data_IF_527651714186
#
_entry.id   IF_527651714186
#
_cell.length_a   1.000
_cell.length_b   1.000
_cell.length_c   1.000
_cell.angle_alpha   90.00
_cell.angle_beta   90.00
_cell.angle_gamma   90.00
#
_symmetry.space_group_name_H-M   'P 1'
#
loop_
_entity.id
_entity.type
_entity.pdbx_description
1 polymer ?
#
# COMPACT_ATOMS: atom_id res chain seq x y z
N UNK A 1 9.32 -31.08 -8.91
CA UNK A 1 9.93 -30.20 -10.59
C UNK A 1 11.32 -29.74 -10.61
N UNK A 2 11.92 -29.78 -11.76
CA UNK A 2 13.46 -29.11 -11.34
C UNK A 2 13.26 -27.66 -11.61
N UNK A 3 14.20 -27.28 -11.51
CA UNK A 3 14.78 -26.08 -12.00
C UNK A 3 14.63 -25.73 -13.81
N UNK A 4 13.93 -24.22 -14.35
CA UNK A 4 13.56 -24.10 -15.46
C UNK A 4 14.34 -23.32 -15.86
N UNK A 5 14.80 -23.54 -16.89
CA UNK A 5 15.99 -22.59 -17.94
C UNK A 5 14.73 -21.30 -18.68
N UNK A 6 15.13 -20.19 -18.70
CA UNK A 6 14.17 -19.13 -18.74
C UNK A 6 14.92 -18.76 -20.23
N UNK A 7 16.21 -18.38 -19.88
CA UNK A 7 17.42 -17.99 -21.25
C UNK A 7 18.67 -18.67 -20.90
N UNK A 8 19.42 -18.58 -21.72
CA UNK A 8 20.74 -18.78 -21.73
C UNK A 8 21.25 -18.59 -20.18
N UNK A 9 21.52 -17.90 -19.83
CA UNK A 9 21.98 -17.07 -18.39
C UNK A 9 21.32 -17.26 -17.15
N UNK A 10 19.47 -17.65 -17.32
CA UNK A 10 18.86 -17.41 -16.49
C UNK A 10 17.78 -18.36 -16.07
N UNK A 11 17.60 -18.75 -14.99
CA UNK A 11 16.98 -19.88 -13.94
C UNK A 11 16.33 -19.35 -13.66
N UNK A 12 14.73 -19.97 -13.23
CA UNK A 12 13.95 -20.39 -12.37
C UNK A 12 13.71 -21.25 -11.52
N UNK A 13 14.16 -20.87 -9.84
CA UNK A 13 14.69 -21.83 -8.86
C UNK A 13 13.77 -21.44 -7.86
N UNK A 14 12.13 -20.97 -8.08
CA UNK A 14 11.16 -21.16 -7.29
C UNK A 14 10.25 -22.04 -6.40
N UNK A 15 9.45 -22.42 -5.67
CA UNK A 15 8.60 -23.43 -4.94
C UNK A 15 7.54 -22.98 -5.69
N UNK A 16 6.75 -24.19 -5.67
CA UNK A 16 5.71 -24.04 -5.97
C UNK A 16 4.63 -24.73 -4.60
N UNK A 17 3.15 -23.64 -4.23
CA UNK A 17 2.26 -23.65 -3.13
C UNK A 17 0.96 -24.01 -4.21
N UNK A 18 0.45 -25.24 -4.93
CA UNK A 18 -0.49 -25.97 -5.03
C UNK A 18 -1.72 -25.81 -4.78
N UNK A 19 -1.53 -25.81 -3.35
CA UNK A 19 -2.53 -25.95 -2.05
C UNK A 19 -2.87 -24.98 -1.34
N UNK A 20 -2.14 -23.94 -1.52
CA UNK A 20 -2.31 -22.68 -0.39
C UNK A 20 -3.85 -21.94 -0.34
N UNK A 21 -4.40 -22.16 0.46
CA UNK A 21 -6.00 -21.56 0.73
C UNK A 21 -6.01 -20.15 0.88
N UNK A 22 -4.94 -19.38 1.84
CA UNK A 22 -4.65 -18.28 2.26
C UNK A 22 -3.74 -17.91 1.86
N UNK A 23 -3.34 -16.77 1.59
CA UNK A 23 -1.96 -15.69 1.86
C UNK A 23 -1.85 -14.73 2.72
N UNK A 24 -1.39 -14.86 3.70
CA UNK A 24 -0.95 -13.51 5.04
C UNK A 24 -2.43 -13.69 5.76
N UNK A 25 -3.39 -14.64 5.52
CA UNK A 25 -4.42 -14.96 6.61
C UNK A 25 -5.82 -13.98 5.87
N UNK A 26 -5.24 -12.75 5.25
CA UNK A 26 -6.25 -12.18 4.89
C UNK A 26 -6.55 -12.05 3.19
N UNK A 27 -5.80 -13.12 2.01
CA UNK A 27 -5.92 -13.00 1.07
C UNK A 27 -6.43 -14.55 0.50
N UNK A 28 -7.36 -15.24 0.10
CA UNK A 28 -7.97 -16.16 -0.52
C UNK A 28 -7.62 -16.27 -1.60
N UNK A 29 -6.32 -18.10 -1.66
CA UNK A 29 -5.75 -18.17 -2.76
C UNK A 29 -6.66 -19.59 -3.67
N UNK A 30 -7.52 -18.72 -4.40
CA UNK A 30 -8.17 -19.69 -5.48
C UNK A 30 -7.11 -21.11 -6.50
N UNK A 31 -6.58 -20.65 -6.72
CA UNK A 31 -5.38 -21.19 -7.47
C UNK A 31 -3.62 -21.59 -6.87
N UNK A 32 -4.00 -21.28 -5.28
CA UNK A 32 -2.27 -21.63 -4.93
C UNK A 32 -2.24 -20.65 -5.09
N UNK A 33 -0.34 -20.50 -5.21
CA UNK A 33 0.69 -19.50 -5.60
C UNK A 33 1.88 -19.94 -5.42
N UNK A 34 2.84 -19.23 -6.15
CA UNK A 34 4.09 -19.35 -6.27
C UNK A 34 5.25 -18.99 -5.20
N UNK A 35 6.58 -19.16 -4.61
CA UNK A 35 7.31 -18.10 -4.65
C UNK A 35 8.63 -18.24 -5.62
N UNK A 36 8.58 -17.24 -6.32
CA UNK A 36 9.72 -17.31 -7.64
C UNK A 36 11.20 -16.61 -7.03
N UNK A 37 12.00 -17.44 -7.29
CA UNK A 37 13.89 -17.04 -7.31
C UNK A 37 14.38 -17.39 -8.34
N UNK A 38 15.23 -16.47 -8.83
CA UNK A 38 16.47 -16.99 -9.61
C UNK A 38 17.86 -16.74 -9.85
N UNK A 39 18.04 -17.44 -10.25
CA UNK A 39 19.80 -17.59 -10.92
C UNK A 39 20.15 -16.35 -11.94
N UNK A 40 21.10 -15.77 -11.96
CA UNK A 40 21.49 -14.81 -13.04
C UNK A 40 22.94 -15.22 -13.22
N UNK A 41 23.55 -16.03 -13.76
CA UNK A 41 24.81 -15.84 -14.28
C UNK A 41 25.32 -15.03 -14.90
N UNK A 42 26.45 -14.64 -15.33
CA UNK A 42 27.75 -13.86 -15.51
C UNK A 42 28.68 -14.57 -16.03
N UNK A 43 29.86 -13.74 -16.74
CA UNK A 43 30.90 -14.78 -16.93
C UNK A 43 31.95 -14.95 -16.07
N UNK A 44 31.63 -13.91 -14.89
CA UNK A 44 32.35 -13.63 -13.75
C UNK A 44 31.35 -14.11 -12.26
N UNK A 45 30.41 -14.08 -12.36
CA UNK A 45 29.39 -13.85 -10.78
C UNK A 45 28.56 -14.20 -11.19
N UNK A 46 28.08 -14.44 -10.19
CA UNK A 46 26.75 -15.45 -9.82
C UNK A 46 26.10 -14.78 -9.27
N UNK A 47 24.18 -14.20 -9.49
CA UNK A 47 23.72 -13.81 -8.44
C UNK A 47 22.19 -14.22 -8.41
N UNK A 48 21.35 -14.75 -6.94
CA UNK A 48 20.48 -15.47 -7.01
C UNK A 48 19.76 -13.74 -6.97
N UNK A 49 18.18 -14.14 -7.04
CA UNK A 49 17.39 -12.72 -7.15
C UNK A 49 16.49 -13.63 -6.06
N UNK A 50 15.96 -12.71 -5.43
CA UNK A 50 15.03 -13.58 -4.27
C UNK A 50 15.62 -14.46 -3.33
N UNK A 51 14.83 -15.09 -2.46
CA UNK A 51 15.22 -16.49 -2.42
C UNK A 51 13.76 -17.44 -2.23
N UNK A 52 12.88 -18.11 -1.34
CA UNK A 52 11.43 -18.41 -1.11
C UNK A 52 11.26 -18.62 0.54
N UNK A 53 10.20 -18.56 0.78
CA UNK A 53 9.24 -18.70 1.76
C UNK A 53 10.36 -19.80 2.89
N UNK A 54 10.65 -19.31 3.69
CA UNK A 54 11.44 -20.59 5.01
C UNK A 54 10.41 -22.35 5.01
N UNK A 55 9.33 -22.01 4.85
CA UNK A 55 8.30 -23.45 4.54
C UNK A 55 8.89 -24.29 3.54
N UNK A 56 8.58 -23.65 2.37
CA UNK A 56 9.39 -24.06 1.18
C UNK A 56 11.19 -24.32 1.00
N UNK A 57 12.04 -24.32 1.78
CA UNK A 57 13.00 -24.31 1.57
C UNK A 57 14.00 -25.32 0.80
N UNK A 58 13.09 -26.89 1.31
CA UNK A 58 13.83 -27.63 0.85
C UNK A 58 13.71 -28.22 -0.84
N UNK A 59 12.30 -27.92 -1.11
CA UNK A 59 12.06 -27.20 -2.41
C UNK A 59 13.04 -26.12 -3.83
N UNK A 60 13.26 -25.15 -2.52
CA UNK A 60 14.21 -24.12 -3.49
C UNK A 60 15.63 -24.40 -3.29
N UNK A 61 15.97 -25.27 -1.72
CA UNK A 61 17.44 -25.44 -2.36
C UNK A 61 18.08 -26.36 -2.79
N UNK A 62 16.73 -27.54 -3.77
CA UNK A 62 16.89 -28.27 -4.67
C UNK A 62 16.62 -27.94 -5.73
N UNK A 63 16.10 -26.94 -6.10
CA UNK A 63 16.39 -26.79 -7.26
C UNK A 63 17.59 -25.67 -7.95
N UNK A 64 18.18 -24.84 -6.79
CA UNK A 64 19.20 -23.69 -6.59
C UNK A 64 20.50 -24.99 -6.82
N UNK A 65 20.43 -25.80 -6.24
CA UNK A 65 21.93 -26.41 -6.30
C UNK A 65 21.78 -27.46 -7.79
N UNK A 66 20.55 -27.78 -8.23
CA UNK A 66 20.65 -27.93 -10.13
C UNK A 66 21.35 -27.24 -10.38
N UNK A 67 21.21 -25.89 -10.41
CA UNK A 67 21.49 -24.70 -11.27
C UNK A 67 23.70 -24.31 -10.53
N UNK A 68 23.67 -24.31 -9.31
CA UNK A 68 24.83 -23.94 -8.97
C UNK A 68 24.64 -24.00 -7.36
N UNK A 69 26.16 -24.57 -7.28
CA UNK A 69 26.70 -24.66 -5.43
C UNK A 69 26.52 -23.58 -4.88
N UNK A 70 25.90 -23.51 -3.58
CA UNK A 70 25.76 -22.63 -2.63
C UNK A 70 26.97 -21.92 -2.77
N UNK A 71 27.92 -22.80 -2.35
CA UNK A 71 29.50 -21.62 -1.93
C UNK A 71 29.94 -21.05 -3.59
N UNK A 72 29.18 -21.46 -4.54
CA UNK A 72 29.52 -20.54 -5.67
C UNK A 72 28.71 -19.32 -5.88
N UNK A 73 27.74 -18.77 -5.04
CA UNK A 73 26.88 -17.56 -5.29
C UNK A 73 27.73 -16.20 -4.65
N UNK A 74 28.31 -15.43 -5.53
CA UNK A 74 28.69 -13.98 -4.78
C UNK A 74 27.52 -13.64 -4.47
N UNK A 75 26.46 -12.90 -5.16
CA UNK A 75 25.44 -12.14 -4.76
C UNK A 75 24.00 -12.62 -4.20
N UNK A 76 23.42 -11.83 -3.58
CA UNK A 76 21.81 -11.68 -3.35
C UNK A 76 21.30 -10.79 -3.18
N UNK A 77 20.42 -10.48 -4.32
CA UNK A 77 19.51 -9.61 -5.00
C UNK A 77 18.50 -9.48 -3.97
N UNK A 78 18.10 -8.53 -3.23
CA UNK A 78 16.81 -8.38 -2.55
C UNK A 78 15.80 -7.20 -2.91
N UNK A 79 15.08 -7.52 -3.76
CA UNK A 79 14.18 -6.11 -4.12
C UNK A 79 12.87 -5.81 -3.25
N UNK A 80 12.66 -7.31 -2.49
CA UNK A 80 11.50 -6.89 -1.59
C UNK A 80 11.69 -8.03 0.10
N UNK A 81 11.79 -7.43 1.32
CA UNK A 81 12.18 -8.00 2.37
C UNK A 81 10.59 -9.29 2.89
N UNK A 82 9.75 -9.43 2.09
CA UNK A 82 8.44 -9.50 2.94
C UNK A 82 8.93 -10.89 3.46
N UNK A 83 8.78 -11.76 4.57
CA UNK A 83 9.32 -13.32 4.80
C UNK A 83 9.12 -14.50 3.74
N UNK A 84 8.41 -14.31 2.72
CA UNK A 84 8.24 -15.16 1.80
C UNK A 84 9.22 -15.22 0.48
N UNK A 85 9.98 -14.06 0.36
CA UNK A 85 10.83 -13.60 -0.21
C UNK A 85 12.34 -13.65 -0.08
N UNK A 86 12.64 -13.49 1.51
CA UNK A 86 13.73 -13.55 1.71
C UNK A 86 13.62 -14.47 2.95
N UNK A 87 12.81 -15.43 3.42
CA UNK A 87 12.99 -16.61 4.57
C UNK A 87 13.62 -17.61 4.43
N UNK A 88 14.46 -17.79 3.26
CA UNK A 88 15.71 -18.88 3.33
C UNK A 88 16.76 -18.07 3.29
N UNK A 89 17.35 -16.93 3.54
CA UNK A 89 18.19 -16.01 3.22
C UNK A 89 19.49 -16.76 4.35
N UNK A 90 18.36 -16.47 5.45
CA UNK A 90 19.39 -16.64 6.47
C UNK A 90 20.29 -18.37 6.62
N UNK A 91 19.33 -19.33 5.74
CA UNK A 91 19.80 -20.74 5.54
C UNK A 91 20.87 -20.71 4.85
N UNK A 92 20.61 -19.93 3.81
CA UNK A 92 21.62 -19.55 2.72
C UNK A 92 23.34 -18.74 2.79
N UNK A 93 23.08 -17.88 3.58
CA UNK A 93 24.55 -17.15 4.66
C UNK A 93 24.86 -17.70 5.55
N UNK A 94 24.31 -18.90 6.27
CA UNK A 94 24.77 -19.82 7.27
C UNK A 94 25.65 -20.95 6.39
N UNK A 95 25.71 -20.80 5.20
CA UNK A 95 26.46 -22.46 3.99
C UNK A 95 27.49 -21.84 3.47
N UNK A 96 27.14 -20.13 3.17
CA UNK A 96 28.26 -18.92 2.46
C UNK A 96 27.81 -17.69 2.87
N UNK A 97 28.82 -17.73 4.10
CA UNK A 97 28.84 -16.31 4.87
C UNK A 97 29.57 -15.35 3.90
N UNK A 98 30.13 -15.77 2.39
CA UNK A 98 30.78 -14.35 1.87
C UNK A 98 29.83 -14.29 0.99
N UNK A 99 28.47 -14.59 0.81
CA UNK A 99 28.11 -13.58 -0.24
C UNK A 99 27.82 -12.70 0.17
N UNK A 100 27.52 -11.39 -0.99
CA UNK A 100 26.98 -10.15 -0.51
C UNK A 100 25.08 -9.92 -0.66
N UNK A 101 25.22 -9.17 -0.04
CA UNK A 101 23.75 -8.79 -0.51
C UNK A 101 23.27 -7.40 -1.39
N UNK A 102 22.44 -7.18 -2.09
CA UNK A 102 22.22 -5.90 -2.53
C UNK A 102 20.66 -5.70 -2.22
N UNK A 103 20.49 -4.51 -1.64
CA UNK A 103 19.24 -3.59 -1.43
C UNK A 103 18.90 -2.93 -1.42
N UNK A 104 18.09 -2.00 -1.13
CA UNK A 104 17.70 -0.70 -0.53
C UNK A 104 18.22 -0.44 0.86
N UNK A 105 18.83 0.65 1.53
CA UNK A 105 18.77 0.89 2.79
C UNK A 105 18.28 0.70 3.43
N UNK A 106 16.75 0.55 3.15
CA UNK A 106 15.42 0.15 4.24
C UNK A 106 16.02 -1.43 4.17
N UNK A 107 15.54 -2.07 2.86
CA UNK A 107 15.95 -3.53 3.16
C UNK A 107 16.91 -4.17 3.82
N UNK A 108 18.18 -3.25 3.47
CA UNK A 108 19.09 -4.01 4.62
C UNK A 108 18.72 -3.94 5.69
N UNK A 109 17.92 -2.71 6.48
CA UNK A 109 17.44 -2.77 7.65
C UNK A 109 16.57 -3.64 8.05
N UNK A 110 15.80 -3.96 7.22
CA UNK A 110 14.69 -5.00 7.74
C UNK A 110 15.34 -6.51 7.30
N UNK A 111 16.10 -6.76 6.87
CA UNK A 111 16.62 -8.14 6.32
C UNK A 111 17.80 -8.21 7.55
N UNK A 112 18.62 -7.50 8.43
CA UNK A 112 19.41 -7.34 9.43
C UNK A 112 18.40 -7.93 10.82
N UNK A 113 17.12 -7.16 10.92
CA UNK A 113 15.97 -7.87 11.65
C UNK A 113 15.47 -9.12 11.61
N UNK A 114 14.80 -9.33 10.53
CA UNK A 114 14.44 -10.66 10.34
C UNK A 114 15.10 -11.62 10.34
N UNK A 115 16.82 -11.70 9.45
CA UNK A 115 18.07 -12.62 9.85
C UNK A 115 18.64 -12.67 11.68
N UNK A 116 18.40 -11.86 12.08
CA UNK A 116 19.18 -11.38 13.23
C UNK A 116 20.32 -12.01 13.00
N UNK A 117 21.19 -11.94 11.96
CA UNK A 117 22.64 -11.98 11.16
C UNK A 117 23.57 -10.80 10.98
N UNK A 118 24.86 -10.66 11.23
CA UNK A 118 25.35 -9.69 10.26
C UNK A 118 26.14 -10.51 9.04
N UNK A 119 25.87 -9.80 8.05
CA UNK A 119 26.29 -9.88 6.78
C UNK A 119 27.02 -8.86 5.59
N UNK A 120 27.26 -9.29 4.97
CA UNK A 120 28.25 -8.75 3.75
C UNK A 120 27.28 -7.96 2.92
N UNK A 121 26.93 -6.52 3.08
CA UNK A 121 25.95 -6.05 1.60
C UNK A 121 26.34 -4.44 1.37
N UNK A 122 25.56 -3.96 -0.02
CA UNK A 122 25.81 -2.85 0.10
C UNK A 122 24.36 -2.71 -0.42
N UNK A 123 24.44 -1.22 0.08
CA UNK A 123 22.84 -0.41 0.02
C UNK A 123 23.00 0.55 -1.36
N UNK A 124 21.95 -0.12 -2.23
CA UNK A 124 21.84 0.32 -3.22
C UNK A 124 20.88 1.73 -3.55
N UNK A 125 21.49 2.55 -4.82
CA UNK A 125 20.44 3.49 -4.89
C UNK A 125 20.16 3.49 -6.16
N UNK A 126 19.01 5.39 -6.59
CA UNK A 126 18.44 5.02 -7.91
C UNK A 126 19.56 4.74 -9.18
N UNK A 127 19.31 4.21 -10.08
CA UNK A 127 20.23 3.68 -11.03
C UNK A 127 21.61 3.16 -10.66
N UNK A 128 22.09 2.70 -9.23
CA UNK A 128 23.26 2.26 -9.08
C UNK A 128 23.49 0.72 -10.45
N UNK A 129 24.50 0.04 -10.43
CA UNK A 129 24.51 -1.47 -11.52
C UNK A 129 25.43 -1.77 -9.92
N UNK A 130 25.23 -3.30 -11.30
CA UNK A 130 26.10 -4.48 -10.52
C UNK A 130 26.59 -5.00 -11.75
N UNK A 131 27.94 -4.99 -11.98
CA UNK A 131 28.25 -6.59 -12.92
C UNK A 131 28.87 -7.67 -12.67
N UNK A 132 28.31 -8.47 -13.37
CA UNK A 132 28.40 -10.33 -13.06
C UNK A 132 29.87 -10.78 -14.31
N UNK A 133 30.25 -9.26 -14.71
CA UNK A 133 30.94 -9.81 -16.03
C UNK A 133 30.30 -9.32 -17.37
N UNK A 134 29.89 -10.12 -18.25
CA UNK A 134 28.91 -10.01 -19.32
C UNK A 134 27.70 -9.72 -19.28
N UNK A 135 26.88 -9.42 -17.94
CA UNK A 135 25.54 -9.20 -17.18
C UNK A 135 26.01 -7.95 -16.38
N UNK A 136 24.92 -6.77 -16.95
CA UNK A 136 24.93 -5.60 -15.75
C UNK A 136 23.24 -5.64 -15.26
N UNK A 137 23.42 -5.67 -14.00
CA UNK A 137 22.47 -5.56 -13.19
C UNK A 137 22.02 -3.98 -12.43
N UNK A 138 21.05 -3.20 -12.92
CA UNK A 138 20.65 -2.02 -12.98
C UNK A 138 19.24 -1.97 -11.69
N UNK A 139 19.41 -0.64 -11.17
CA UNK A 139 18.54 -1.17 -9.96
C UNK A 139 17.55 0.22 -9.86
N UNK A 140 16.26 0.11 -9.84
CA UNK A 140 15.57 1.19 -9.73
C UNK A 140 14.69 1.24 -8.49
N UNK A 141 15.04 2.06 -7.62
CA UNK A 141 14.11 2.56 -6.28
C UNK A 141 12.80 2.66 -6.58
N UNK A 142 11.46 1.78 -6.19
CA UNK A 142 10.20 1.96 -5.77
C UNK A 142 10.00 1.79 -5.03
N UNK A 143 9.85 2.45 -3.93
CA UNK A 143 9.05 2.54 -2.45
C UNK A 143 7.80 2.46 -2.57
N UNK A 144 7.04 1.15 -1.97
CA UNK A 144 5.84 1.55 -1.49
C UNK A 144 5.13 0.68 -2.36
N UNK A 145 5.66 -0.64 -3.54
CA UNK A 145 5.35 -1.58 -4.25
C UNK A 145 5.60 -3.11 -3.43
N UNK A 146 4.83 -3.80 -2.45
CA UNK A 146 3.77 -2.82 -1.73
C UNK A 146 4.42 -2.00 -0.26
N UNK A 147 5.93 -2.39 0.38
CA UNK A 147 6.20 -2.05 1.35
C UNK A 147 7.18 -0.96 0.83
N UNK A 148 7.96 -0.04 1.62
CA UNK A 148 9.00 0.81 1.64
C UNK A 148 10.41 0.71 1.03
N UNK A 149 10.61 -0.43 0.98
CA UNK A 149 11.98 -1.13 0.69
C UNK A 149 12.50 -1.64 -0.59
N UNK A 150 11.09 -1.48 -1.05
CA UNK A 150 11.15 -2.35 -2.83
C UNK A 150 11.86 -1.49 -3.75
N UNK A 151 12.70 -2.32 -4.49
CA UNK A 151 12.73 -2.20 -5.96
C UNK A 151 12.88 -3.18 -7.01
N UNK A 152 13.34 -2.90 -8.26
CA UNK A 152 12.96 -3.60 -9.40
C UNK A 152 14.79 -3.63 -10.02
N UNK A 153 14.80 -4.87 -10.14
CA UNK A 153 16.16 -5.33 -10.52
C UNK A 153 16.28 -5.48 -12.54
N UNK A 154 16.43 -5.10 -13.00
CA UNK A 154 16.62 -5.14 -14.46
C UNK A 154 18.31 -5.47 -15.05
N UNK A 155 18.18 -7.09 -15.81
CA UNK A 155 19.07 -7.08 -16.99
C UNK A 155 19.24 -6.48 -17.94
N UNK A 156 20.23 -5.59 -18.27
CA UNK A 156 20.39 -4.86 -19.36
C UNK A 156 20.37 -5.49 -20.83
N UNK A 157 21.34 -6.56 -20.69
CA UNK A 157 21.62 -7.22 -21.96
C UNK A 157 20.83 -8.17 -22.52
N UNK A 158 20.02 -8.59 -21.37
CA UNK A 158 18.79 -9.63 -21.80
C UNK A 158 17.66 -9.09 -21.93
N UNK A 159 16.99 -8.19 -21.38
CA UNK A 159 15.98 -7.02 -21.04
C UNK A 159 15.15 -8.03 -20.26
N UNK A 160 15.49 -8.66 -19.05
CA UNK A 160 14.79 -9.15 -18.04
C UNK A 160 14.49 -8.15 -17.05
N UNK A 161 13.38 -7.97 -16.36
CA UNK A 161 12.80 -6.86 -15.35
C UNK A 161 12.53 -8.13 -14.13
N UNK A 162 12.92 -7.83 -13.13
CA UNK A 162 12.55 -8.33 -11.61
C UNK A 162 11.67 -7.28 -11.00
N UNK A 163 10.65 -8.00 -10.75
CA UNK A 163 9.56 -6.65 -10.18
C UNK A 163 9.07 -7.35 -8.96
N UNK A 164 9.77 -8.30 -8.40
CA UNK A 164 8.88 -8.91 -6.63
C UNK A 164 7.35 -8.76 -7.21
N UNK A 165 6.34 -8.29 -6.33
CA UNK A 165 5.13 -8.71 -6.15
C UNK A 165 4.28 -8.41 -7.00
N UNK A 166 4.90 -6.58 -8.17
CA UNK A 166 4.44 -6.06 -9.14
C UNK A 166 4.13 -7.04 -10.36
N UNK A 167 3.46 -6.80 -11.04
CA UNK A 167 2.23 -8.16 -12.04
C UNK A 167 2.34 -9.07 -11.59
N UNK A 168 2.81 -9.82 -10.19
CA UNK A 168 2.75 -10.98 -9.91
C UNK A 168 0.74 -11.26 -9.80
N UNK A 169 0.70 -12.61 -9.14
CA UNK A 169 -0.49 -13.27 -9.12
C UNK A 169 -0.43 -14.36 -8.43
N UNK A 170 -1.55 -14.79 -7.34
CA UNK A 170 -1.95 -16.20 -6.65
C UNK A 170 -1.94 -17.03 -7.80
N UNK A 171 -1.39 -17.84 -9.04
CA UNK A 171 -1.66 -18.30 -9.65
C UNK A 171 -0.53 -19.31 -9.86
N UNK A 172 -1.06 -20.79 -9.06
CA UNK A 172 0.39 -21.62 -9.43
C UNK A 172 -0.16 -22.29 -10.61
N UNK A 173 1.09 -22.53 -11.18
CA UNK A 173 1.09 -23.43 -12.49
C UNK A 173 2.30 -24.25 -12.63
N UNK A 174 2.55 -25.73 -12.97
CA UNK A 174 3.87 -26.42 -13.07
C UNK A 174 4.56 -25.58 -14.26
N UNK A 175 3.75 -25.10 -14.87
CA UNK A 175 5.10 -24.36 -16.10
C UNK A 175 5.77 -23.60 -15.66
N UNK A 176 5.26 -22.33 -14.71
CA UNK A 176 5.96 -21.32 -14.59
C UNK A 176 5.75 -20.15 -15.70
N UNK A 177 5.75 -20.16 -17.00
CA UNK A 177 5.44 -19.63 -17.66
C UNK A 177 4.04 -19.32 -17.91
N UNK A 178 4.22 -17.63 -18.75
CA UNK A 178 2.29 -17.09 -18.80
C UNK A 178 2.01 -18.15 -20.41
N UNK A 179 3.06 -18.12 -21.28
CA UNK A 179 2.51 -18.59 -22.71
C UNK A 179 2.10 -19.79 -22.36
N UNK A 180 2.26 -20.65 -21.54
CA UNK A 180 2.30 -21.82 -21.18
C UNK A 180 0.48 -22.21 -19.95
N UNK A 181 0.40 -21.18 -19.84
CA UNK A 181 -1.00 -21.28 -18.78
C UNK A 181 -1.96 -20.89 -20.03
N UNK A 182 -2.85 -22.37 -19.82
CA UNK A 182 -4.33 -22.60 -20.30
C UNK A 182 -5.50 -22.19 -20.02
N UNK A 183 -5.62 -21.98 -18.68
CA UNK A 183 -6.88 -21.14 -18.24
C UNK A 183 -6.39 -19.87 -17.91
N UNK A 184 -6.54 -18.95 -19.15
CA UNK A 184 -6.65 -17.58 -19.07
C UNK A 184 -7.23 -16.81 -18.31
N UNK A 185 -8.87 -17.47 -17.96
CA UNK A 185 -9.81 -16.36 -17.58
C UNK A 185 -9.37 -16.65 -16.32
N UNK A 186 -9.17 -17.85 -15.19
CA UNK A 186 -8.35 -17.66 -14.13
C UNK A 186 -7.80 -16.67 -13.67
N UNK A 187 -6.69 -17.08 -14.56
CA UNK A 187 -5.32 -16.15 -14.35
C UNK A 187 -5.76 -14.71 -14.58
N UNK A 188 -6.36 -14.37 -15.11
CA UNK A 188 -6.97 -13.44 -14.88
C UNK A 188 -7.66 -12.77 -13.63
N UNK A 189 -8.29 -13.37 -13.20
CA UNK A 189 -9.47 -13.02 -12.14
C UNK A 189 -7.87 -12.87 -11.04
N UNK A 190 -7.01 -14.18 -10.85
CA UNK A 190 -6.22 -13.74 -9.99
C UNK A 190 -5.01 -12.52 -9.96
N UNK A 191 -4.41 -12.69 -11.17
CA UNK A 191 -4.24 -11.27 -11.55
C UNK A 191 -4.71 -9.63 -10.99
N UNK A 192 -6.41 -9.83 -11.66
CA UNK A 192 -6.68 -8.57 -11.23
C UNK A 192 -6.99 -8.45 -9.37
N UNK A 193 -7.08 -9.63 -8.50
CA UNK A 193 -7.61 -9.73 -7.46
C UNK A 193 -6.28 -9.54 -6.12
N UNK A 194 -4.64 -9.94 -7.01
CA UNK A 194 -3.63 -9.75 -6.76
C UNK A 194 -3.53 -8.36 -6.53
N UNK A 195 -3.25 -7.76 -7.70
CA UNK A 195 -3.57 -6.40 -7.91
C UNK A 195 -4.17 -5.60 -6.73
N UNK A 196 -5.45 -5.97 -6.35
CA UNK A 196 -6.78 -5.21 -5.54
C UNK A 196 -6.33 -4.99 -4.24
N UNK A 197 -5.68 -6.35 -3.84
CA UNK A 197 -5.27 -7.03 -2.45
C UNK A 197 -4.14 -5.90 -2.43
N UNK A 198 -2.92 -5.98 -3.06
CA UNK A 198 -1.19 -5.67 -3.12
C UNK A 198 -0.90 -4.29 -3.04
N UNK A 199 -1.47 -4.03 -4.70
CA UNK A 199 -1.04 -3.12 -5.49
C UNK A 199 -1.80 -2.07 -5.12
N UNK A 200 -3.29 -2.52 -5.44
CA UNK A 200 -4.74 -1.57 -5.31
C UNK A 200 -4.10 -0.29 -4.20
N UNK A 201 -3.91 -0.60 -2.93
CA UNK A 201 -3.79 0.72 -1.78
C UNK A 201 -2.29 1.44 -2.51
N UNK A 202 -1.55 1.65 -3.42
CA UNK A 202 -0.81 2.34 -3.71
C UNK A 202 -0.55 2.86 -5.52
N UNK A 203 -1.70 3.41 -5.82
CA UNK A 203 -1.83 3.53 -7.50
C UNK A 203 -1.00 4.29 -7.67
N UNK A 204 -0.68 5.48 -7.45
CA UNK A 204 0.18 6.83 -7.24
C UNK A 204 1.88 6.07 -7.76
N UNK A 205 2.23 4.97 -6.71
CA UNK A 205 3.60 4.34 -7.04
C UNK A 205 3.01 3.85 -8.62
N UNK A 206 2.70 2.83 -8.67
CA UNK A 206 2.05 1.85 -9.85
C UNK A 206 2.56 2.66 -10.56
N UNK A 207 1.65 4.05 -10.81
CA UNK A 207 1.59 4.74 -12.44
C UNK A 207 3.19 4.97 -11.96
N UNK A 208 3.86 5.61 -10.91
CA UNK A 208 5.28 5.99 -11.08
C UNK A 208 6.42 4.92 -11.68
N UNK A 209 5.92 3.50 -11.30
CA UNK A 209 6.95 2.19 -11.56
C UNK A 209 6.57 2.30 -12.95
N UNK A 210 5.15 2.14 -13.81
CA UNK A 210 4.92 2.40 -15.17
C UNK A 210 5.86 3.31 -15.98
N UNK A 211 5.33 4.73 -15.24
CA UNK A 211 6.58 5.42 -16.09
C UNK A 211 8.24 5.41 -16.15
N UNK A 212 8.69 4.78 -15.25
CA UNK A 212 9.91 4.55 -15.29
C UNK A 212 10.29 3.15 -16.22
N UNK A 213 9.07 2.43 -16.53
CA UNK A 213 9.87 1.19 -17.26
C UNK A 213 8.96 1.47 -18.58
N UNK A 214 8.68 2.91 -18.86
CA UNK A 214 7.75 2.60 -20.19
C UNK A 214 8.95 2.44 -21.61
N UNK A 215 10.64 3.37 -21.26
CA UNK A 215 11.18 3.03 -22.45
C UNK A 215 12.36 2.32 -22.58
N UNK A 216 11.97 1.30 -21.32
CA UNK A 216 13.22 -0.06 -21.26
C UNK A 216 12.64 -1.07 -22.35
N UNK A 217 13.74 -1.80 -23.19
CA UNK A 217 13.03 -2.62 -23.71
C UNK A 217 13.40 -4.05 -22.93
N UNK A 218 11.54 -4.57 -22.33
CA UNK A 218 11.45 -5.71 -21.29
C UNK A 218 11.08 -6.64 -22.29
N UNK A 219 11.76 -8.12 -22.38
CA UNK A 219 11.29 -9.10 -23.23
C UNK A 219 11.00 -10.11 -22.08
N UNK A 220 11.07 -9.84 -20.87
CA UNK A 220 10.45 -10.96 -19.84
C UNK A 220 10.71 -10.08 -18.12
N UNK A 221 9.48 -10.31 -17.80
CA UNK A 221 8.88 -10.04 -16.40
C UNK A 221 9.07 -11.30 -15.74
N UNK A 222 10.05 -10.56 -14.63
CA UNK A 222 10.21 -12.07 -13.83
C UNK A 222 9.89 -11.62 -11.97
N UNK A 223 8.45 -11.70 -12.04
CA UNK A 223 7.56 -12.20 -10.89
C UNK A 223 8.02 -12.54 -9.52
N UNK A 224 7.63 -12.31 -8.43
CA UNK A 224 7.69 -12.65 -7.14
C UNK A 224 6.78 -14.33 -6.80
N UNK A 225 5.37 -13.41 -7.72
CA UNK A 225 4.31 -14.91 -7.53
C UNK A 225 3.95 -14.68 -8.69
N UNK A 226 3.13 -16.32 -8.94
CA UNK A 226 2.54 -16.72 -10.27
C UNK A 226 3.74 -16.94 -11.21
N UNK A 227 2.67 -17.05 -12.63
CA UNK A 227 3.60 -17.13 -13.98
C UNK A 227 4.24 -15.95 -14.17
N UNK A 228 5.52 -15.93 -14.60
CA UNK A 228 6.72 -15.08 -15.27
C UNK A 228 6.30 -14.84 -16.81
N UNK A 229 6.40 -13.67 -16.90
CA UNK A 229 6.05 -12.79 -18.30
C UNK A 229 6.77 -12.94 -19.53
N UNK A 230 6.06 -13.73 -20.00
CA UNK A 230 7.11 -13.81 -21.24
C UNK A 230 6.15 -13.89 -22.35
N UNK A 231 4.81 -13.40 -22.26
CA UNK A 231 4.27 -12.72 -23.51
C UNK A 231 3.25 -11.67 -23.21
N UNK A 232 2.51 -10.86 -23.63
CA UNK A 232 1.53 -9.83 -22.68
C UNK A 232 2.12 -9.03 -22.16
N UNK A 233 2.97 -8.63 -22.43
CA UNK A 233 4.02 -7.63 -21.43
C UNK A 233 3.16 -6.29 -21.51
N UNK A 234 3.10 -5.62 -22.58
CA UNK A 234 2.61 -4.30 -22.87
C UNK A 234 1.19 -4.33 -22.84
N UNK A 235 0.38 -5.43 -22.94
CA UNK A 235 -1.11 -5.38 -22.13
C UNK A 235 -1.42 -5.63 -20.92
N UNK A 236 -0.46 -6.20 -20.28
CA UNK A 236 -0.60 -6.39 -18.66
C UNK A 236 -0.24 -4.95 -18.37
N UNK A 237 0.75 -4.06 -18.63
CA UNK A 237 1.27 -3.20 -17.85
C UNK A 237 0.10 -2.14 -18.61
N UNK A 238 -0.61 -1.71 -19.55
CA UNK A 238 -1.52 -1.66 -19.99
C UNK A 238 -3.31 -1.68 -19.10
N UNK A 239 -3.27 -2.90 -18.50
CA UNK A 239 -3.90 -2.83 -17.45
C UNK A 239 -3.75 -2.58 -16.02
N UNK A 240 -2.48 -2.90 -15.66
CA UNK A 240 -1.76 -2.16 -14.54
C UNK A 240 -2.43 -0.24 -14.37
N UNK A 241 -1.78 0.34 -15.55
CA UNK A 241 -2.14 1.22 -15.73
C UNK A 241 -3.50 2.27 -15.63
N UNK A 242 -3.92 1.30 -16.33
CA UNK A 242 -5.75 1.36 -16.38
C UNK A 242 -6.02 1.26 -14.49
N UNK A 243 -5.62 0.26 -14.20
CA UNK A 243 -6.27 -0.10 -12.55
C UNK A 243 -5.71 0.95 -11.87
N UNK A 244 -4.15 1.25 -11.83
CA UNK A 244 -3.97 2.49 -11.27
C UNK A 244 -4.44 3.99 -11.04
N UNK A 245 -5.27 3.80 -12.64
CA UNK A 245 -5.69 5.28 -12.86
C UNK A 245 -7.19 5.63 -12.02
N UNK A 246 -6.90 6.23 -10.95
CA UNK A 246 -8.28 6.25 -9.99
C UNK A 246 -8.67 7.07 -10.06
N UNK A 247 -10.26 7.77 -11.60
CA UNK A 247 -10.96 9.04 -10.94
C UNK A 247 -11.68 9.30 -9.79
N UNK A 248 -11.10 10.14 -9.01
CA UNK A 248 -12.79 10.51 -8.21
C UNK A 248 -13.60 10.97 -8.91
N UNK A 249 -15.28 10.13 -8.43
CA UNK A 249 -16.30 10.31 -9.40
C UNK A 249 -17.18 11.66 -8.42
N UNK A 250 -16.39 12.28 -7.46
CA UNK A 250 -17.10 13.30 -6.82
C UNK A 250 -16.43 14.79 -7.58
N UNK A 251 -17.32 15.95 -7.97
CA UNK A 251 -17.25 16.90 -8.88
C UNK A 251 -16.76 18.06 -7.44
N UNK A 252 -17.23 17.98 -5.89
CA UNK A 252 -16.55 18.32 -5.17
C UNK A 252 -16.18 18.21 -4.04
N UNK A 253 -15.29 18.37 -3.48
CA UNK A 253 -14.98 18.18 -2.14
C UNK A 253 -16.18 17.22 -1.20
N UNK A 254 -16.09 16.17 -0.26
CA UNK A 254 -17.28 15.37 0.29
C UNK A 254 -16.99 14.84 1.24
N UNK A 255 -17.64 15.04 2.23
CA UNK A 255 -17.87 14.64 3.88
C UNK A 255 -18.65 13.54 3.98
N UNK A 256 -18.23 12.24 4.31
CA UNK A 256 -19.29 10.75 4.64
C UNK A 256 -19.42 11.18 6.37
N UNK A 257 -20.92 10.86 6.02
CA UNK A 257 -20.94 10.23 7.77
C UNK A 257 -22.05 9.19 7.82
N UNK A 258 -21.02 8.19 8.45
CA UNK A 258 -21.78 7.04 8.73
C UNK A 258 -22.81 7.62 10.20
N UNK A 259 -23.07 6.51 10.64
CA UNK A 259 -23.55 7.09 11.96
C UNK A 259 -24.74 5.90 12.38
N UNK A 260 -24.50 5.43 13.51
CA UNK A 260 -25.88 4.28 14.08
C UNK A 260 -26.55 4.97 14.97
N UNK A 261 -27.93 4.48 15.22
CA UNK A 261 -28.43 5.34 15.86
C UNK A 261 -29.65 4.81 16.52
N UNK A 262 -29.73 4.21 18.33
CA UNK A 262 -30.41 2.96 18.47
C UNK A 262 -31.55 4.14 19.12
N UNK A 263 -31.68 5.49 19.58
CA UNK A 263 -33.03 5.91 19.41
C UNK A 263 -33.02 7.43 19.56
N UNK A 264 -32.64 7.36 17.86
CA UNK A 264 -32.64 8.67 17.56
C UNK A 264 -31.93 9.64 17.75
N UNK A 265 -31.47 10.16 18.66
CA UNK A 265 -30.40 11.06 18.89
C UNK A 265 -29.69 11.05 18.00
N UNK A 266 -28.77 10.24 17.70
CA UNK A 266 -26.97 10.45 17.39
C UNK A 266 -27.38 10.46 15.57
N UNK A 267 -28.89 10.62 15.16
CA UNK A 267 -29.56 10.40 13.63
C UNK A 267 -29.55 12.03 13.76
N UNK A 268 -30.42 12.70 14.37
CA UNK A 268 -30.63 13.91 14.66
C UNK A 268 -29.38 14.72 14.83
N UNK A 269 -28.49 14.62 15.96
CA UNK A 269 -27.13 14.96 15.63
C UNK A 269 -26.29 14.81 14.37
N UNK A 270 -26.29 13.76 13.89
CA UNK A 270 -25.87 13.86 12.10
C UNK A 270 -26.43 14.46 11.15
N UNK A 271 -27.95 14.73 11.08
CA UNK A 271 -28.26 15.26 10.19
C UNK A 271 -28.39 17.04 10.55
N UNK A 272 -28.13 17.78 11.85
CA UNK A 272 -27.29 19.05 12.17
C UNK A 272 -25.84 18.97 12.15
N UNK A 273 -25.33 18.35 12.19
CA UNK A 273 -24.38 17.78 12.18
C UNK A 273 -24.40 18.69 10.04
N UNK A 274 -24.68 17.35 9.41
CA UNK A 274 -24.57 17.54 8.19
C UNK A 274 -24.89 18.99 7.73
N UNK A 275 -26.18 19.74 8.08
CA UNK A 275 -26.31 20.93 7.89
C UNK A 275 -25.34 22.21 8.00
N UNK A 276 -24.77 21.88 8.90
CA UNK A 276 -23.41 22.50 9.15
C UNK A 276 -22.15 22.60 8.95
N UNK A 277 -22.27 21.16 7.51
CA UNK A 277 -20.64 20.86 6.92
C UNK A 277 -21.45 21.55 5.93
N UNK A 278 -22.97 21.26 5.14
CA UNK A 278 -23.56 21.46 4.17
C UNK A 278 -23.39 23.41 4.23
N UNK A 279 -23.58 23.82 4.78
CA UNK A 279 -23.97 25.65 4.77
C UNK A 279 -22.34 26.26 4.91
N UNK A 280 -21.26 25.42 4.71
CA UNK A 280 -19.47 26.13 4.28
C UNK A 280 -19.87 26.28 2.44
N UNK A 281 -21.10 25.64 2.11
CA UNK A 281 -21.79 26.45 0.80
C UNK A 281 -20.79 25.47 -0.39
N UNK A 282 -19.62 24.91 0.01
CA UNK A 282 -18.64 24.44 -1.03
C UNK A 282 -18.33 22.70 -1.21
N UNK A 283 -19.09 21.84 0.01
CA UNK A 283 -18.86 20.59 0.48
C UNK A 283 -20.55 19.94 -0.01
N UNK A 284 -19.93 18.90 -0.61
CA UNK A 284 -21.14 17.53 -0.74
C UNK A 284 -21.01 16.56 0.77
N UNK A 285 -22.34 16.77 0.97
CA UNK A 285 -22.67 15.35 2.75
C UNK A 285 -23.47 14.47 1.99
N UNK A 286 -23.08 13.12 2.52
CA UNK A 286 -23.72 11.88 3.11
C UNK A 286 -23.53 11.49 4.01
N UNK A 287 -25.12 10.82 3.93
CA UNK A 287 -25.48 10.14 5.72
C UNK A 287 -25.57 8.87 5.27
N UNK A 288 -25.06 7.89 6.20
CA UNK A 288 -25.46 6.81 5.73
C UNK A 288 -25.70 5.82 7.35
N UNK A 289 -26.77 5.65 7.69
CA UNK A 289 -27.16 4.81 8.78
C UNK A 289 -27.05 3.64 8.58
N UNK A 290 -25.59 2.88 9.37
CA UNK A 290 -24.61 1.61 9.08
C UNK A 290 -25.69 0.54 9.44
N UNK A 291 -26.98 0.71 10.24
CA UNK A 291 -27.96 -0.43 10.62
C UNK A 291 -28.60 -1.01 9.56
N UNK A 292 -28.44 -0.35 8.11
CA UNK A 292 -28.86 -0.59 7.56
C UNK A 292 -28.35 -0.42 5.73
N UNK A 293 -27.19 0.22 6.03
CA UNK A 293 -26.87 1.32 4.76
C UNK A 293 -26.18 -0.20 4.08
N UNK A 294 -25.63 -0.67 2.96
CA UNK A 294 -24.31 -1.37 2.54
C UNK A 294 -23.11 -0.81 2.41
N UNK A 295 -22.53 -1.51 3.15
CA UNK A 295 -21.16 -1.37 3.82
C UNK A 295 -20.06 -1.47 2.71
N UNK A 296 -20.18 -2.37 1.50
CA UNK A 296 -19.24 -2.23 0.11
C UNK A 296 -19.81 -0.95 -0.22
N UNK A 297 -20.90 -0.05 -0.52
CA UNK A 297 -21.46 1.32 -1.14
C UNK A 297 -20.34 2.39 -0.09
N UNK A 298 -20.77 2.48 1.33
CA UNK A 298 -19.89 3.03 2.16
C UNK A 298 -18.52 3.23 2.01
N UNK A 299 -17.95 1.89 1.74
CA UNK A 299 -16.50 1.93 1.70
C UNK A 299 -15.93 2.64 0.56
N UNK A 300 -16.45 2.57 -0.40
CA UNK A 300 -16.29 2.70 -1.66
C UNK A 300 -16.56 4.81 -1.29
N UNK A 301 -17.83 4.90 -1.25
CA UNK A 301 -17.62 6.24 -0.61
C UNK A 301 -16.39 7.10 0.30
N UNK A 302 -16.49 6.49 1.29
CA UNK A 302 -15.12 6.63 2.18
C UNK A 302 -13.51 6.57 1.22
N UNK A 303 -13.37 5.76 0.32
CA UNK A 303 -12.42 5.75 -0.78
C UNK A 303 -12.33 7.62 -0.84
N UNK A 304 -13.26 7.57 -1.65
CA UNK A 304 -13.21 9.31 -2.53
C UNK A 304 -13.20 10.36 -1.88
N UNK A 305 -13.86 10.31 -0.03
CA UNK A 305 -13.96 11.39 0.54
C UNK A 305 -12.82 12.14 1.48
N UNK A 306 -12.87 13.58 1.29
CA UNK A 306 -11.99 14.38 1.62
C UNK A 306 -12.57 14.29 3.35
N UNK A 307 -13.32 14.09 4.06
CA UNK A 307 -13.69 13.83 5.04
C UNK A 307 -14.96 12.86 5.75
N UNK A 308 -14.47 12.40 7.33
CA UNK A 308 -15.29 11.79 7.67
C UNK A 308 -15.69 11.71 8.92
N UNK A 309 -17.19 11.68 9.30
CA UNK A 309 -17.25 12.02 10.44
C UNK A 309 -18.08 10.57 11.15
N UNK A 310 -18.08 10.01 11.94
CA UNK A 310 -17.97 8.46 12.86
C UNK A 310 -19.26 9.22 13.81
N UNK A 311 -20.90 8.64 13.62
CA UNK A 311 -21.64 8.84 14.51
C UNK A 311 -22.29 7.71 15.15
N UNK A 312 -21.46 7.64 16.56
CA UNK A 312 -22.32 6.39 17.47
C UNK A 312 -23.11 7.24 18.81
N UNK A 313 -23.82 6.18 19.37
CA UNK A 313 -24.29 6.51 20.58
C UNK A 313 -23.26 5.51 21.74
N UNK A 314 -22.88 5.90 22.86
CA UNK A 314 -22.60 4.49 23.88
C UNK A 314 -23.46 4.18 24.45
N UNK A 315 -23.27 2.45 24.08
CA UNK A 315 -23.82 1.74 24.91
C UNK A 315 -22.87 0.69 25.43
N UNK A 316 -23.07 0.23 26.81
CA UNK A 316 -21.63 -0.84 27.04
C UNK A 316 -20.85 -0.73 27.13
N UNK A 317 -20.26 0.95 27.72
CA UNK A 317 -19.21 1.76 27.35
C UNK A 317 -18.22 1.87 25.81
N UNK A 318 -18.78 1.56 25.31
CA UNK A 318 -18.97 1.53 23.75
C UNK A 318 -19.32 1.89 22.61
N UNK A 319 -18.78 1.96 21.86
CA UNK A 319 -18.87 2.81 20.02
C UNK A 319 -19.52 1.41 19.92
N UNK A 320 -20.66 1.45 18.94
CA UNK A 320 -21.39 0.81 18.20
C UNK A 320 -20.50 -0.20 17.22
N UNK A 321 -20.87 -2.25 17.12
CA UNK A 321 -20.33 -2.63 16.57
C UNK A 321 -20.21 -2.27 14.92
N UNK A 322 -21.31 -1.69 13.77
CA UNK A 322 -21.20 -1.39 12.53
C UNK A 322 -20.36 -0.31 12.85
N UNK A 323 -19.99 0.74 13.25
CA UNK A 323 -18.97 1.24 12.94
C UNK A 323 -17.68 0.67 13.35
N UNK A 324 -17.28 -0.41 14.58
CA UNK A 324 -16.27 -0.77 14.38
C UNK A 324 -16.32 -1.95 12.99
N UNK A 325 -16.81 -2.40 12.44
CA UNK A 325 -16.95 -2.71 11.08
C UNK A 325 -16.01 -2.14 10.13
N UNK A 326 -16.75 -1.15 9.34
CA UNK A 326 -16.64 -0.23 9.14
C UNK A 326 -15.15 0.01 9.12
N UNK A 327 -14.48 0.74 10.28
CA UNK A 327 -13.10 1.22 10.55
C UNK A 327 -12.32 -0.01 10.53
N UNK A 328 -12.57 -1.35 10.55
CA UNK A 328 -11.42 -2.58 10.59
C UNK A 328 -11.12 -2.81 8.99
N UNK A 329 -12.19 -2.12 8.21
CA UNK A 329 -11.84 -2.54 6.59
C UNK A 329 -10.82 -0.93 6.08
N UNK A 330 -10.67 0.23 7.10
CA UNK A 330 -10.31 1.48 6.28
C UNK A 330 -8.58 0.66 6.64
N UNK A 331 -8.06 1.65 5.34
CA UNK A 331 -6.08 1.07 5.63
C UNK A 331 -5.48 2.29 5.84
N UNK A 332 -4.50 2.48 6.30
CA UNK A 332 -4.09 3.67 6.38
C UNK A 332 -3.17 4.48 5.05
N UNK A 333 -2.80 3.62 4.15
CA UNK A 333 -2.12 4.36 3.13
C UNK A 333 -3.40 4.42 2.22
N UNK A 334 -4.42 4.23 2.07
CA UNK A 334 -5.61 4.32 1.08
C UNK A 334 -6.38 5.74 1.92
N UNK A 335 -6.70 5.77 3.37
CA UNK A 335 -7.90 6.54 4.27
C UNK A 335 -6.94 7.41 4.74
N UNK A 336 -5.62 7.12 5.40
CA UNK A 336 -4.31 8.36 6.19
C UNK A 336 -4.51 9.37 5.93
N UNK A 337 -4.53 10.50 6.14
CA UNK A 337 -4.49 12.05 5.84
C UNK A 337 -6.06 12.42 5.34
N UNK A 338 -6.98 12.42 5.32
CA UNK A 338 -8.38 12.34 5.42
C UNK A 338 -8.42 13.42 6.88
N UNK A 339 -9.31 14.28 6.33
CA UNK A 339 -9.86 14.68 7.92
C UNK A 339 -10.54 14.21 8.27
N UNK A 340 -10.98 13.56 9.66
CA UNK A 340 -12.07 13.02 10.45
C UNK A 340 -12.41 13.44 12.15
N UNK A 341 -13.21 13.11 12.41
CA UNK A 341 -13.97 13.11 14.32
C UNK A 341 -14.55 12.14 14.02
N UNK A 342 -15.31 12.01 15.24
CA UNK A 342 -16.34 11.41 15.85
C UNK A 342 -17.41 12.11 16.43
N UNK A 343 -18.37 11.66 16.83
CA UNK A 343 -19.68 12.50 17.14
C UNK A 343 -20.36 11.55 17.71
N UNK A 344 -21.66 11.74 19.39
CA UNK A 344 -22.65 10.48 19.57
C UNK A 344 -23.42 11.35 20.71
N UNK A 345 -24.00 10.57 20.91
CA UNK A 345 -25.15 10.83 22.09
C UNK A 345 -25.02 9.81 23.03
N UNK A 346 -24.62 10.42 24.46
CA UNK A 346 -24.36 9.96 25.69
C UNK A 346 -25.55 9.54 27.01
N UNK A 347 -25.91 8.71 27.33
CA UNK A 347 -26.83 9.05 28.78
C UNK A 347 -25.77 8.91 29.96
N UNK A 348 -24.76 8.22 29.96
CA UNK A 348 -24.39 7.83 31.47
C UNK A 348 -22.87 8.19 31.39
N UNK A 349 -22.16 7.38 30.57
CA UNK A 349 -20.87 7.47 30.15
C UNK A 349 -20.49 7.85 28.90
N UNK A 350 -19.99 8.23 28.19
CA UNK A 350 -19.21 8.71 26.73
C UNK A 350 -18.29 7.75 25.79
N UNK A 351 -17.86 7.20 26.43
CA UNK A 351 -16.64 6.70 25.94
C UNK A 351 -16.75 5.98 24.40
N UNK A 352 -17.75 5.98 23.71
CA UNK A 352 -17.79 5.63 22.26
C UNK A 352 -17.17 6.66 21.54
N UNK A 353 -17.45 7.89 21.13
CA UNK A 353 -16.99 9.13 20.77
C UNK A 353 -14.96 9.27 20.78
N UNK A 354 -14.36 9.03 22.02
CA UNK A 354 -12.85 8.54 22.21
C UNK A 354 -12.64 7.47 21.80
N UNK A 355 -13.21 6.00 22.28
CA UNK A 355 -12.75 5.09 21.13
C UNK A 355 -12.22 5.55 19.80
N UNK A 356 -13.72 5.81 18.73
CA UNK A 356 -13.52 5.27 17.76
C UNK A 356 -12.55 6.96 17.23
N UNK A 357 -12.63 8.30 18.12
CA UNK A 357 -11.27 9.07 17.61
C UNK A 357 -9.86 8.74 17.70
N UNK A 358 -9.68 7.61 19.03
CA UNK A 358 -8.14 6.55 18.98
C UNK A 358 -8.04 5.87 17.67
N UNK A 359 -9.47 5.26 17.47
CA UNK A 359 -9.32 4.49 16.02
C UNK A 359 -8.76 5.18 15.25
N UNK A 360 -9.27 6.65 14.82
CA UNK A 360 -8.83 7.33 13.55
C UNK A 360 -7.39 7.54 13.56
N UNK A 361 -6.90 7.90 14.89
CA UNK A 361 -6.09 8.07 15.17
C UNK A 361 -4.48 7.06 14.64
N UNK A 362 -5.13 5.98 14.81
CA UNK A 362 -4.38 4.68 14.34
C UNK A 362 -4.57 4.77 13.23
N UNK A 363 -5.10 4.96 12.06
CA UNK A 363 -5.52 4.49 10.91
C UNK A 363 -4.50 6.11 10.23
N UNK A 364 -3.92 6.49 10.99
CA UNK A 364 -3.31 8.19 10.55
C UNK A 364 -3.83 9.17 10.06
N UNK A 365 -5.46 9.17 9.90
CA UNK A 365 -6.28 10.47 10.05
C UNK A 365 -5.82 11.52 10.55
N UNK A 366 -6.42 13.01 9.79
CA UNK A 366 -6.15 13.99 10.61
C UNK A 366 -7.21 14.47 11.70
N UNK A 367 -7.50 14.09 12.70
CA UNK A 367 -8.74 13.85 13.92
C UNK A 367 -8.76 15.56 14.25
N UNK A 368 -9.76 15.97 14.20
CA UNK A 368 -10.22 16.94 15.62
C UNK A 368 -11.15 16.33 16.36
N UNK A 369 -11.38 17.59 17.45
CA UNK A 369 -11.82 16.98 18.74
C UNK A 369 -13.09 16.26 18.48
N UNK A 370 -13.44 15.31 19.01
CA UNK A 370 -15.04 14.72 19.23
C UNK A 370 -16.50 15.70 19.36
N UNK A 371 -17.28 15.41 19.15
CA UNK A 371 -18.49 15.86 19.91
C UNK A 371 -19.62 15.11 20.33
N UNK A 372 -19.46 15.02 21.72
CA UNK A 372 -20.34 13.98 22.78
C UNK A 372 -21.05 14.72 23.44
N UNK A 373 -22.79 14.79 23.22
CA UNK A 373 -23.94 15.10 23.87
C UNK A 373 -25.19 13.76 24.94
N UNK A 374 -25.16 14.52 26.06
CA UNK A 374 -25.79 14.16 26.59
C UNK A 374 -27.56 14.05 26.77
N UNK A 375 -27.80 13.01 26.21
CA UNK A 375 -29.24 12.36 25.87
C UNK A 375 -29.68 13.33 24.25
N UNK A 376 -30.92 13.70 23.95
CA UNK A 376 -31.55 14.34 23.04
C UNK A 376 -31.03 15.53 22.58
N UNK A 377 -30.56 16.10 21.41
CA UNK A 377 -30.69 18.01 21.42
C UNK A 377 -31.52 18.28 21.80
N UNK A 378 -31.29 19.51 22.26
CA UNK A 378 -31.93 21.00 22.70
C UNK A 378 -31.63 22.00 22.37
N UNK A 379 -32.18 22.85 21.77
CA UNK A 379 -31.52 24.21 21.11
C UNK A 379 -30.33 24.35 21.36
N UNK A 380 -29.73 24.73 22.33
CA UNK A 380 -28.49 24.91 22.49
C UNK A 380 -27.03 23.58 21.75
N UNK A 381 -27.97 22.64 22.18
CA UNK A 381 -26.70 21.45 21.92
C UNK A 381 -27.31 21.34 19.97
N UNK A 382 -28.21 21.60 19.92
CA UNK A 382 -28.67 21.86 18.18
C UNK A 382 -27.39 22.21 17.82
N UNK A 383 -27.19 23.54 18.61
CA UNK A 383 -26.79 24.61 17.60
C UNK A 383 -25.11 24.79 17.89
N UNK A 384 -24.69 23.82 19.19
CA UNK A 384 -23.18 23.39 19.17
C UNK A 384 -23.10 22.74 18.15
N UNK A 385 -24.00 21.48 17.80
CA UNK A 385 -24.06 20.40 16.59
C UNK A 385 -23.54 20.99 15.32
N UNK A 386 -24.73 22.04 15.45
CA UNK A 386 -24.15 22.73 13.76
C UNK A 386 -23.14 23.51 13.62
N UNK A 387 -22.22 24.36 14.79
CA UNK A 387 -21.31 24.76 15.16
C UNK A 387 -20.29 24.53 14.58
N UNK A 388 -20.82 22.98 15.53
CA UNK A 388 -18.91 22.06 15.50
C UNK A 388 -18.78 21.16 13.65
N UNK A 389 -20.47 20.90 13.39
CA UNK A 389 -20.29 20.75 12.14
C UNK A 389 -19.55 21.48 10.72
N UNK A 390 -20.10 22.97 11.16
CA UNK A 390 -19.46 24.04 10.45
C UNK A 390 -18.06 24.00 10.17
N UNK A 391 -17.49 23.62 11.60
CA UNK A 391 -16.28 24.15 11.60
C UNK A 391 -15.30 23.34 11.16
N UNK A 392 -15.73 21.78 11.20
CA UNK A 392 -15.01 20.75 10.65
C UNK A 392 -15.05 21.06 9.06
N UNK A 393 -16.33 21.38 8.50
CA UNK A 393 -16.26 21.52 7.03
C UNK A 393 -15.52 22.67 6.58
N UNK A 394 -14.83 23.77 7.45
CA UNK A 394 -13.55 25.17 7.20
C UNK A 394 -12.74 24.19 7.05
N UNK A 395 -11.89 23.12 8.54
CA UNK A 395 -11.03 22.35 8.08
C UNK A 395 -11.36 21.96 7.29
N UNK A 396 -11.59 20.92 6.45
CA UNK A 396 -11.79 20.05 4.80
C UNK A 396 -11.31 21.02 3.74
N UNK A 397 -12.06 22.26 3.83
CA UNK A 397 -11.75 22.96 2.85
C UNK A 397 -10.55 23.71 3.05
N UNK A 398 -9.75 23.79 4.04
CA UNK A 398 -8.38 24.47 4.68
C UNK A 398 -8.52 26.06 5.07
N UNK A 399 -9.95 26.23 4.83
CA UNK A 399 -10.47 27.43 5.78
C UNK A 399 -10.65 27.81 6.77
N UNK A 400 -10.31 26.98 7.67
CA UNK A 400 -9.75 27.19 8.71
C UNK A 400 -8.69 28.42 9.73
N UNK A 401 -9.54 28.83 10.41
CA UNK A 401 -8.40 29.66 11.05
C UNK A 401 -7.42 29.52 12.00
N UNK A 402 -5.76 30.07 11.89
CA UNK A 402 -5.26 29.64 12.57
C UNK A 402 -6.28 30.43 14.30
N UNK A 403 -5.20 30.39 15.25
CA UNK A 403 -5.26 30.80 16.51
C UNK A 403 -5.20 32.13 16.57
N UNK A 404 -3.99 32.58 15.83
CA UNK A 404 -4.45 34.36 15.75
C UNK A 404 -5.18 35.02 14.90
N UNK A 405 -6.22 34.10 14.42
CA UNK A 405 -7.28 34.81 13.34
C UNK A 405 -6.56 35.18 11.57
N UNK A 406 -5.44 34.35 11.66
CA UNK A 406 -5.46 34.34 10.31
C UNK A 406 -5.28 32.80 9.40
N UNK A 407 -5.51 33.22 8.24
CA UNK A 407 -5.32 32.03 7.27
C UNK A 407 -4.10 31.19 7.24
N UNK A 408 -4.61 30.39 7.60
CA UNK A 408 -2.86 28.92 7.26
C UNK A 408 -2.12 29.07 6.16
N UNK A 409 -1.13 29.13 5.89
CA UNK A 409 -0.62 29.06 4.41
C UNK A 409 -0.01 27.41 4.60
N UNK A 410 -0.83 26.73 3.15
CA UNK A 410 -0.46 26.10 2.93
C UNK A 410 1.33 25.49 2.26
N UNK A 411 1.64 24.34 3.10
CA UNK A 411 3.16 24.16 2.28
C UNK A 411 2.90 22.60 2.04
N UNK A 412 3.99 22.30 1.19
CA UNK A 412 4.17 20.92 0.63
C UNK A 412 5.77 20.45 1.57
N UNK A 413 5.29 19.08 1.70
CA UNK A 413 5.81 17.90 3.11
C UNK A 413 6.36 17.13 2.03
N UNK A 414 7.34 16.50 1.89
CA UNK A 414 7.96 15.50 1.19
C UNK A 414 8.28 14.45 2.46
N UNK A 415 7.86 13.68 2.68
CA UNK A 415 8.30 12.10 3.51
C UNK A 415 9.75 11.72 2.76
N UNK A 416 10.60 11.72 3.37
CA UNK A 416 12.16 11.09 2.96
C UNK A 416 12.07 9.58 2.37
N UNK A 417 11.42 9.07 3.60
CA UNK A 417 11.23 7.58 3.38
C UNK A 417 10.69 7.04 2.20
N UNK A 418 9.35 7.27 2.05
CA UNK A 418 8.84 7.00 1.00
C UNK A 418 8.28 7.93 -0.19
N UNK A 419 8.51 9.06 0.18
CA UNK A 419 8.67 10.47 -0.93
C UNK A 419 6.97 10.41 -1.20
N UNK A 420 6.49 10.18 -0.13
CA UNK A 420 5.08 10.94 -0.17
C UNK A 420 4.83 12.20 -0.40
N UNK A 421 4.36 12.96 -0.87
CA UNK A 421 3.86 14.87 -0.58
C UNK A 421 2.64 14.77 0.19
N UNK A 422 2.52 15.46 1.20
CA UNK A 422 1.17 16.03 1.93
C UNK A 422 1.29 17.37 1.83
N UNK A 423 0.21 18.36 1.01
CA UNK A 423 -0.06 20.01 1.44
C UNK A 423 -0.81 19.79 2.44
N UNK A 424 -0.19 20.81 3.66
CA UNK A 424 -0.79 20.78 4.62
C UNK A 424 -0.12 22.28 5.68
N UNK A 425 -0.99 23.10 6.38
CA UNK A 425 -0.34 24.48 6.91
C UNK A 425 1.25 23.92 7.80
N UNK A 426 1.02 22.79 8.36
CA UNK A 426 1.60 22.41 9.51
C UNK A 426 2.27 20.85 9.12
N UNK A 427 3.36 20.74 9.64
CA UNK A 427 4.70 19.32 9.11
C UNK A 427 3.78 18.24 9.62
N UNK A 428 3.22 17.08 8.64
CA UNK A 428 2.91 16.01 9.40
C UNK A 428 3.46 15.02 10.28
N UNK A 429 2.63 14.72 11.25
CA UNK A 429 3.10 14.65 12.73
C UNK A 429 3.50 12.82 12.70
N UNK A 430 2.60 12.17 11.22
CA UNK A 430 3.04 10.74 11.08
C UNK A 430 2.89 10.71 9.39
N UNK A 431 4.02 9.52 8.79
CA UNK A 431 3.61 9.79 7.27
C UNK A 431 2.15 8.78 6.97
N UNK A 432 1.15 9.38 6.47
CA UNK A 432 -0.03 8.31 6.24
C UNK A 432 0.68 7.05 5.59
N UNK A 433 1.13 6.84 4.59
CA UNK A 433 1.91 6.06 3.63
C UNK A 433 2.51 4.86 4.71
N UNK A 434 3.81 5.69 5.05
CA UNK A 434 4.51 4.67 5.52
C UNK A 434 4.77 4.48 6.79
N UNK A 435 4.01 5.45 7.65
CA UNK A 435 4.03 5.71 9.37
C UNK A 435 5.34 6.44 9.81
N UNK A 436 6.33 7.31 8.72
CA UNK A 436 7.45 7.82 9.02
C UNK A 436 6.86 9.19 10.03
N UNK A 437 8.24 9.42 10.96
CA UNK A 437 7.48 10.37 12.28
C UNK A 437 7.75 11.38 11.21
N UNK A 438 7.13 13.09 12.24
CA UNK A 438 7.72 14.09 11.65
C UNK A 438 8.91 14.62 11.15
N UNK A 439 9.85 14.22 11.94
CA UNK A 439 11.23 14.30 11.38
C UNK A 439 11.55 13.58 10.10
N UNK A 440 10.91 13.28 9.88
CA UNK A 440 11.19 12.41 8.10
C UNK A 440 10.18 13.16 7.11
N UNK A 441 10.16 14.39 7.80
CA UNK A 441 9.31 15.58 6.51
C UNK A 441 10.57 16.14 5.97
N UNK A 442 10.54 16.97 5.05
CA UNK A 442 10.90 18.04 4.68
C UNK A 442 9.99 18.81 3.99
N UNK A 443 10.25 20.18 3.81
CA UNK A 443 9.41 21.18 3.10
C UNK A 443 9.95 21.22 1.83
N UNK A 444 9.38 21.29 0.69
CA UNK A 444 9.48 21.20 -0.48
C UNK A 444 8.88 22.35 -0.95
N UNK A 445 9.37 23.13 -2.32
CA UNK A 445 9.08 24.39 -2.89
C UNK A 445 7.42 23.26 -3.44
N UNK A 446 6.38 24.63 -3.52
CA UNK A 446 5.45 24.28 -4.26
C UNK A 446 5.19 23.89 -5.83
N UNK A 447 6.35 24.49 -6.51
CA UNK A 447 6.47 23.90 -7.75
C UNK A 447 6.96 23.02 -7.97
N UNK A 448 7.44 22.09 -7.18
CA UNK A 448 7.96 20.73 -6.90
C UNK A 448 6.09 19.44 -7.37
N UNK A 449 5.39 20.16 -6.39
CA UNK A 449 4.35 19.48 -6.98
C UNK A 449 3.10 19.88 -7.51
N UNK A 450 3.12 20.75 -8.42
CA UNK A 450 2.97 20.91 -9.46
C UNK A 450 3.35 20.06 -10.77
N UNK A 451 4.19 19.48 -10.91
CA UNK A 451 5.06 18.35 -11.65
C UNK A 451 3.72 17.03 -11.28
N UNK A 452 3.55 17.16 -10.23
CA UNK A 452 2.46 15.92 -10.04
C UNK A 452 1.22 16.35 -10.22
N UNK A 453 0.82 17.19 -9.97
CA UNK A 453 -0.86 17.44 -10.13
C UNK A 453 -1.33 17.83 -11.41
N UNK A 454 -0.54 18.77 -11.90
CA UNK A 454 -1.07 19.56 -13.37
C UNK A 454 -0.70 17.86 -14.57
N UNK A 455 0.00 16.90 -14.32
CA UNK A 455 -0.68 15.48 -15.23
C UNK A 455 -2.24 15.09 -14.58
N UNK A 456 -2.62 14.78 -13.63
CA UNK A 456 -3.65 14.47 -13.51
C UNK A 456 -4.97 15.16 -13.63
N UNK A 457 -4.54 16.84 -13.83
CA UNK A 457 -5.75 17.38 -14.02
C UNK A 457 -6.42 17.87 -15.69
N UNK A 458 -5.19 16.98 -16.42
CA UNK A 458 -5.26 16.87 -17.93
C UNK A 458 -5.94 15.89 -18.39
N UNK A 459 -6.17 14.50 -18.04
CA UNK A 459 -6.87 13.82 -18.05
C UNK A 459 -8.46 13.66 -17.92
#
# INVERSE_FOLDING_TARGET
MKSLQLNENLWWIGALDPDLKTFDIIMTTEFGTTYNSYVVKGSEKTAIIETAKLKTYDQYIEKLTEVVAVEDIDYIIVNHTEPDHVGSVAKILTTNPNITIYGTQTAISFLKEITNMEFKYVAVKENDTLSLGDKTLRFMVLPNLHWPDTMYTYVEEDGVLFTCDSFGSHYCDENVLLSKVTDKEGYQRALKYYYDMILGPFPKFMLKALDRIKDIDIKLIATGHGPVLDVDIPEIQAQYRKWATIINPNPRKTVIIPYVSAYGYTEEMAKIIAKGVEDTGELDVRLYNMEVADMKKVLDEVYFADGILLGTPTILAEALKPLWDLTSELFPPIHGGKYASAFGAYGWSGEGVPHLLERLKQLRMRTSEGLSLRFKPNEEKSKKAYDWGYAFGMKVLGKDKAENGESRKMRAWRCIVCGEIIISPDRPAICPVCGAPAEQFVEIPYTEVTYYTEKNDNI
#
